data_IF_702073605434
#
_entry.id   IF_702073605434
#
_cell.length_a   1.000
_cell.length_b   1.000
_cell.length_c   1.000
_cell.angle_alpha   90.00
_cell.angle_beta   90.00
_cell.angle_gamma   90.00
#
_symmetry.space_group_name_H-M   'P 1'
#
loop_
_entity.id
_entity.type
_entity.pdbx_description
1 polymer ?
#
# COMPACT_ATOMS: atom_id res chain seq x y z
N UNK A 1 -3.93 -1.37 -0.87
CA UNK A 1 -3.69 -1.92 -1.98
C UNK A 1 -2.08 -1.66 -2.08
N UNK A 2 -1.40 -2.46 -2.49
CA UNK A 2 -0.07 -3.07 -2.92
C UNK A 2 0.41 -3.07 -3.88
N UNK A 3 -0.35 -2.64 -5.02
CA UNK A 3 -0.44 -1.86 -6.15
C UNK A 3 -0.46 -0.50 -6.84
N UNK A 4 0.22 0.03 -7.99
CA UNK A 4 -0.39 1.60 -8.46
C UNK A 4 -0.01 1.88 -9.81
N UNK A 5 -0.80 2.61 -10.68
CA UNK A 5 -0.35 2.80 -11.99
C UNK A 5 0.82 4.36 -11.93
N UNK A 6 1.31 4.14 -12.50
CA UNK A 6 2.74 5.52 -12.72
C UNK A 6 1.88 6.07 -14.38
N UNK A 7 1.95 6.89 -15.04
CA UNK A 7 2.10 7.36 -16.28
C UNK A 7 3.74 8.07 -16.31
N UNK A 8 4.73 7.37 -17.44
CA UNK A 8 6.07 7.58 -17.19
C UNK A 8 6.22 8.15 -18.80
N UNK A 9 6.14 9.82 -18.76
CA UNK A 9 6.65 10.42 -19.97
C UNK A 9 8.06 10.71 -20.51
N UNK A 10 8.72 9.90 -21.59
CA UNK A 10 9.78 10.35 -21.64
C UNK A 10 9.91 11.03 -23.53
N UNK A 11 10.65 11.99 -23.31
CA UNK A 11 11.25 12.74 -24.67
C UNK A 11 12.51 12.22 -25.44
N UNK A 12 12.80 10.73 -25.04
CA UNK A 12 13.48 10.08 -25.69
C UNK A 12 15.39 10.71 -24.88
N UNK A 13 15.22 11.49 -24.25
CA UNK A 13 16.61 11.92 -23.30
C UNK A 13 16.94 10.70 -22.23
N UNK A 14 15.93 10.50 -21.36
CA UNK A 14 15.37 9.64 -20.57
C UNK A 14 15.40 8.15 -20.89
N UNK A 15 15.44 6.87 -20.45
CA UNK A 15 14.95 5.65 -20.10
C UNK A 15 13.84 5.60 -19.00
N UNK A 16 12.83 4.98 -19.00
CA UNK A 16 11.89 5.04 -17.90
C UNK A 16 12.44 4.56 -16.74
N UNK A 17 13.76 3.68 -16.83
CA UNK A 17 14.20 3.27 -16.00
C UNK A 17 15.16 4.28 -14.39
N UNK A 18 15.45 5.13 -15.89
CA UNK A 18 16.35 6.73 -15.37
C UNK A 18 15.26 7.76 -14.72
N UNK A 19 14.06 7.70 -15.57
CA UNK A 19 13.03 8.67 -14.85
C UNK A 19 12.36 8.14 -13.06
N UNK A 20 12.41 6.75 -13.16
CA UNK A 20 11.62 5.87 -12.13
C UNK A 20 12.87 5.93 -11.11
N UNK A 21 14.07 5.74 -10.98
CA UNK A 21 15.41 5.39 -10.12
C UNK A 21 15.46 6.34 -9.08
N UNK A 22 14.84 7.54 -9.14
CA UNK A 22 15.03 8.91 -8.67
C UNK A 22 13.52 8.23 -7.28
N UNK A 23 12.92 7.36 -7.12
CA UNK A 23 12.08 7.34 -6.59
C UNK A 23 11.74 5.41 -6.34
N UNK A 24 13.00 4.93 -6.09
CA UNK A 24 12.97 3.51 -5.70
C UNK A 24 13.48 3.27 -4.36
N UNK A 25 12.69 2.26 -3.60
CA UNK A 25 13.19 2.38 -2.06
C UNK A 25 14.37 1.73 -2.05
N UNK A 26 14.72 1.32 -0.85
CA UNK A 26 16.11 0.78 -0.63
C UNK A 26 16.12 -0.52 0.05
N UNK A 27 14.93 -1.82 -0.77
CA UNK A 27 14.52 -2.54 0.24
C UNK A 27 15.20 -3.78 -0.12
N UNK A 28 15.88 -3.87 -1.38
CA UNK A 28 16.62 -4.76 -2.25
C UNK A 28 18.20 -4.05 -2.64
N UNK A 29 18.61 -3.55 -1.89
CA UNK A 29 19.78 -2.76 -1.69
C UNK A 29 20.33 -2.85 -3.19
N UNK A 30 19.54 -2.32 -4.40
CA UNK A 30 20.19 -1.91 -5.63
C UNK A 30 19.42 -0.27 -5.73
N UNK A 31 19.21 0.37 -5.09
CA UNK A 31 18.75 1.66 -5.29
C UNK A 31 20.25 2.75 -5.20
N UNK A 32 20.53 3.51 -6.52
CA UNK A 32 21.68 4.12 -6.54
C UNK A 32 21.78 4.78 -5.29
N UNK A 33 22.88 5.04 -4.59
CA UNK A 33 23.65 5.48 -3.48
C UNK A 33 23.30 7.21 -3.38
N UNK A 34 23.13 7.46 -5.12
CA UNK A 34 22.89 9.25 -4.97
C UNK A 34 22.05 9.62 -4.67
N UNK A 35 20.66 8.77 -4.46
CA UNK A 35 19.59 9.18 -3.85
C UNK A 35 19.38 8.47 -2.15
N UNK A 36 20.15 7.94 -1.85
CA UNK A 36 20.11 7.35 -0.31
C UNK A 36 20.48 8.67 0.17
N UNK A 37 19.74 8.61 1.55
CA UNK A 37 20.59 9.18 2.95
C UNK A 37 20.64 8.51 4.42
N UNK A 38 21.84 8.24 4.63
CA UNK A 38 21.54 7.46 6.03
C UNK A 38 20.86 8.16 7.07
N UNK A 39 20.24 7.23 7.38
CA UNK A 39 19.25 7.34 8.80
C UNK A 39 19.90 6.43 9.83
N UNK A 40 20.33 7.57 11.06
CA UNK A 40 20.49 7.29 12.09
C UNK A 40 19.59 6.80 13.09
N UNK A 41 19.65 5.43 13.50
CA UNK A 41 18.44 4.74 14.14
C UNK A 41 18.73 4.90 15.73
N UNK A 42 19.93 5.76 16.16
CA UNK A 42 20.04 6.60 17.60
C UNK A 42 19.53 7.36 17.40
N UNK A 43 19.88 8.65 16.66
CA UNK A 43 18.97 9.73 17.31
C UNK A 43 17.33 9.61 16.32
N UNK A 44 16.55 8.45 15.46
CA UNK A 44 15.52 8.29 15.46
C UNK A 44 14.67 7.66 16.48
N UNK A 45 15.66 6.82 17.37
CA UNK A 45 14.78 5.81 17.94
C UNK A 45 14.80 6.53 19.67
N UNK A 46 15.89 7.31 19.83
CA UNK A 46 16.38 7.91 21.41
C UNK A 46 15.10 8.30 21.92
N UNK A 47 14.29 9.35 21.30
CA UNK A 47 12.85 9.61 22.71
C UNK A 47 12.47 8.58 22.80
N UNK A 48 11.91 7.81 22.17
CA UNK A 48 10.86 6.36 22.36
C UNK A 48 11.79 5.24 23.83
N UNK A 49 13.41 5.22 23.01
CA UNK A 49 13.90 5.01 23.97
C UNK A 49 14.32 5.28 25.45
N UNK A 50 14.31 6.38 25.30
CA UNK A 50 14.51 7.27 26.89
C UNK A 50 13.33 7.25 27.71
N UNK A 51 11.36 7.40 26.93
CA UNK A 51 10.64 7.60 27.02
C UNK A 51 9.57 6.77 27.14
N UNK A 52 9.87 6.20 26.68
CA UNK A 52 8.72 4.70 26.08
C UNK A 52 9.01 3.68 26.99
N UNK A 53 7.72 2.87 26.58
CA UNK A 53 7.29 1.81 27.58
C UNK A 53 6.98 0.41 27.06
N UNK A 54 6.98 -0.88 27.65
CA UNK A 54 6.76 -1.93 26.59
C UNK A 54 5.72 -2.59 27.83
N UNK A 55 4.78 -2.85 27.18
CA UNK A 55 3.86 -3.96 27.93
C UNK A 55 4.28 -5.51 28.21
N UNK A 56 4.79 -5.87 29.48
CA UNK A 56 5.40 -7.02 29.35
C UNK A 56 4.72 -7.86 30.54
N UNK A 57 4.56 -9.30 30.56
CA UNK A 57 4.20 -10.18 31.55
C UNK A 57 5.36 -10.50 32.20
N UNK A 58 4.68 -10.34 33.56
CA UNK A 58 5.96 -9.98 34.94
C UNK A 58 5.76 -11.51 35.68
N UNK A 59 5.95 -12.42 35.89
CA UNK A 59 6.08 -13.69 36.78
C UNK A 59 5.95 -12.95 38.66
N UNK A 60 6.17 -14.02 39.41
CA UNK A 60 6.13 -13.81 40.23
C UNK A 60 7.57 -13.89 41.21
N UNK A 61 8.47 -14.50 40.68
CA UNK A 61 9.73 -14.60 40.10
C UNK A 61 10.83 -13.67 39.76
N UNK A 62 9.66 -12.14 39.25
CA UNK A 62 10.61 -11.12 38.86
C UNK A 62 10.93 -11.72 37.23
N UNK A 63 10.63 -12.62 36.49
CA UNK A 63 11.05 -12.75 35.22
C UNK A 63 9.72 -12.13 34.52
N UNK A 64 10.67 -11.96 33.68
CA UNK A 64 9.78 -11.33 31.87
C UNK A 64 9.17 -12.35 31.19
N UNK A 65 8.16 -12.22 30.40
CA UNK A 65 7.85 -12.77 29.21
C UNK A 65 7.60 -11.97 28.52
N UNK A 66 8.27 -11.80 27.40
CA UNK A 66 8.16 -10.96 26.31
C UNK A 66 6.73 -11.17 25.53
N UNK A 67 5.80 -10.21 24.96
CA UNK A 67 4.69 -10.60 23.66
C UNK A 67 4.70 -11.36 22.69
N UNK A 68 5.79 -11.36 22.31
CA UNK A 68 6.22 -11.97 20.85
C UNK A 68 6.86 -13.17 21.05
N UNK A 69 7.14 -13.76 22.62
CA UNK A 69 7.22 -15.09 22.86
C UNK A 69 6.13 -15.89 23.29
N UNK A 70 5.15 -15.92 21.93
CA UNK A 70 4.29 -17.07 22.05
C UNK A 70 4.27 -18.26 22.55
N UNK A 71 5.62 -19.03 22.27
CA UNK A 71 5.82 -20.56 22.67
C UNK A 71 6.28 -20.61 24.30
N UNK A 72 7.20 -19.37 24.31
CA UNK A 72 6.90 -19.57 26.58
C UNK A 72 5.57 -19.24 27.04
N UNK A 73 4.67 -17.82 26.35
CA UNK A 73 3.52 -17.65 27.09
C UNK A 73 2.72 -19.48 27.18
N UNK A 74 2.45 -19.86 25.64
CA UNK A 74 1.62 -20.78 25.79
C UNK A 74 2.15 -22.35 26.96
N UNK A 75 3.48 -22.15 27.40
CA UNK A 75 4.25 -23.31 28.10
C UNK A 75 4.14 -22.93 29.13
N UNK A 76 2.86 -21.46 29.83
CA UNK A 76 3.03 -20.90 31.41
C UNK A 76 1.66 -20.90 31.56
N UNK A 77 0.99 -20.49 30.77
CA UNK A 77 -0.24 -20.03 31.10
C UNK A 77 -1.24 -21.31 30.08
N UNK A 78 -2.89 -21.03 30.89
CA UNK A 78 -3.45 -21.58 30.04
C UNK A 78 -4.38 -20.62 28.67
N UNK A 79 -4.78 -20.84 28.03
CA UNK A 79 -4.86 -19.84 26.62
C UNK A 79 -6.01 -20.31 26.09
N UNK A 80 -7.02 -19.23 24.77
CA UNK A 80 -7.80 -19.52 24.12
C UNK A 80 -7.74 -19.12 22.91
N UNK A 81 -7.76 -19.30 21.81
CA UNK A 81 -7.75 -18.91 21.03
C UNK A 81 -8.97 -18.72 19.87
N UNK A 82 -9.14 -17.23 19.26
CA UNK A 82 -10.34 -16.84 18.82
C UNK A 82 -9.66 -16.26 17.06
N UNK A 83 -10.68 -17.12 16.11
CA UNK A 83 -10.39 -17.25 14.47
C UNK A 83 -11.20 -16.39 14.04
N UNK A 84 -11.90 -15.56 14.38
CA UNK A 84 -13.44 -15.13 13.89
C UNK A 84 -13.07 -13.49 13.21
N UNK A 85 -12.06 -12.87 14.10
CA UNK A 85 -11.52 -11.52 13.93
C UNK A 85 -12.37 -10.44 14.44
N UNK A 86 -13.17 -10.90 15.13
CA UNK A 86 -13.65 -10.10 16.53
C UNK A 86 -12.71 -9.83 17.63
N UNK A 87 -12.85 -8.72 18.43
CA UNK A 87 -11.98 -8.31 19.85
C UNK A 87 -13.08 -8.98 21.02
N UNK A 88 -12.37 -9.99 21.51
CA UNK A 88 -12.97 -10.85 22.17
C UNK A 88 -12.39 -10.48 23.79
N UNK A 89 -11.95 -9.27 24.04
CA UNK A 89 -11.09 -8.85 25.23
C UNK A 89 -12.64 -8.53 26.25
N UNK A 90 -13.77 -7.50 25.70
CA UNK A 90 -14.71 -7.51 26.40
C UNK A 90 -15.46 -8.54 27.43
N UNK A 91 -15.08 -9.88 26.72
CA UNK A 91 -15.45 -11.17 27.43
C UNK A 91 -15.32 -10.97 28.84
N UNK A 92 -13.72 -10.58 28.91
CA UNK A 92 -13.09 -10.79 30.13
C UNK A 92 -13.27 -9.57 31.25
N UNK A 93 -14.00 -9.58 32.29
CA UNK A 93 -14.63 -8.64 33.06
C UNK A 93 -13.27 -7.94 33.83
N UNK A 94 -12.04 -9.23 34.45
CA UNK A 94 -11.35 -8.60 34.82
C UNK A 94 -10.08 -8.85 33.81
N UNK A 95 -10.15 -7.90 33.26
CA UNK A 95 -8.81 -7.42 32.20
C UNK A 95 -7.04 -7.72 32.56
N UNK A 96 -7.02 -7.56 33.74
CA UNK A 96 -5.84 -7.46 34.46
C UNK A 96 -5.14 -8.49 34.80
N UNK A 97 -6.21 -9.71 34.69
CA UNK A 97 -6.01 -11.09 35.05
C UNK A 97 -5.75 -11.83 33.04
N UNK A 98 -5.63 -10.80 32.25
CA UNK A 98 -5.63 -11.79 30.97
C UNK A 98 -4.52 -11.02 30.29
N UNK A 99 -3.80 -11.52 29.30
CA UNK A 99 -2.88 -10.99 27.93
C UNK A 99 -3.55 -11.07 27.10
N UNK A 100 -3.99 -10.12 26.01
CA UNK A 100 -4.49 -10.42 24.81
C UNK A 100 -3.47 -10.20 23.95
N UNK A 101 -3.42 -11.51 22.76
CA UNK A 101 -2.04 -11.31 21.74
C UNK A 101 -2.42 -11.01 20.88
N UNK A 102 -2.85 -10.30 19.45
CA UNK A 102 -3.03 -10.49 17.95
C UNK A 102 -1.76 -10.75 17.67
N UNK A 103 -2.13 -12.17 16.51
CA UNK A 103 -0.76 -12.25 15.80
C UNK A 103 -1.74 -13.29 14.25
N UNK A 104 -0.46 -14.03 13.80
CA UNK A 104 -0.46 -14.52 12.60
C UNK A 104 -0.19 -15.85 12.40
N UNK A 105 -1.30 -16.92 13.01
CA UNK A 105 -0.78 -18.27 12.82
C UNK A 105 -0.54 -18.70 11.54
N UNK A 106 0.28 -19.59 10.54
CA UNK A 106 0.37 -20.05 9.45
C UNK A 106 -1.18 -21.38 8.91
N UNK A 107 -1.78 -21.29 9.98
CA UNK A 107 -3.11 -22.61 9.82
C UNK A 107 -4.39 -22.16 10.04
N UNK A 108 -4.08 -21.51 10.58
CA UNK A 108 -5.76 -20.09 11.25
C UNK A 108 -5.45 -19.41 10.76
N UNK A 109 -4.38 -18.45 10.21
CA UNK A 109 -4.78 -16.91 9.63
C UNK A 109 -4.49 -15.61 11.19
N UNK A 110 -5.04 -14.98 10.51
CA UNK A 110 -5.53 -14.11 11.99
C UNK A 110 -6.09 -14.36 13.14
N UNK A 111 -5.32 -14.85 14.33
CA UNK A 111 -5.56 -15.01 15.24
C UNK A 111 -6.14 -14.30 16.64
N UNK A 112 -6.54 -13.94 17.58
CA UNK A 112 -6.74 -13.45 18.98
C UNK A 112 -6.61 -14.65 20.28
N UNK A 113 -5.40 -14.85 20.78
CA UNK A 113 -4.78 -15.54 21.96
C UNK A 113 -4.92 -14.46 23.13
N UNK A 114 -6.12 -15.61 24.22
CA UNK A 114 -6.33 -14.67 24.96
C UNK A 114 -5.72 -15.83 26.13
N UNK A 115 -4.55 -15.40 27.06
CA UNK A 115 -3.66 -16.01 27.93
C UNK A 115 -4.39 -15.62 29.61
N UNK A 116 -4.60 -16.84 30.29
CA UNK A 116 -5.27 -16.41 32.13
C UNK A 116 -3.66 -16.09 32.83
N UNK A 117 -3.11 -14.89 32.64
CA UNK A 117 -1.93 -14.76 33.56
C UNK A 117 -2.12 -14.71 35.01
N UNK A 118 -3.37 -14.50 35.23
CA UNK A 118 -3.98 -14.62 36.60
C UNK A 118 -3.66 -16.31 37.70
N UNK A 119 -3.99 -16.76 36.36
CA UNK A 119 -3.80 -18.45 37.17
C UNK A 119 -1.97 -18.42 37.85
N UNK A 120 -1.09 -18.00 37.50
CA UNK A 120 0.17 -17.72 37.87
C UNK A 120 0.50 -16.71 38.76
N UNK A 121 -0.24 -15.67 39.21
CA UNK A 121 -0.86 -14.47 39.64
C UNK A 121 0.72 -13.76 39.04
N UNK A 122 0.74 -13.61 37.76
CA UNK A 122 1.38 -12.59 36.81
C UNK A 122 1.03 -11.40 37.01
N UNK A 123 1.33 -10.33 36.44
CA UNK A 123 0.65 -9.33 36.07
C UNK A 123 1.53 -8.50 34.60
N UNK A 124 0.30 -7.94 34.09
CA UNK A 124 0.87 -6.86 33.09
C UNK A 124 1.18 -5.63 33.45
N UNK A 125 2.79 -5.34 32.93
CA UNK A 125 3.57 -4.31 33.53
C UNK A 125 3.46 -3.44 32.56
N UNK A 126 4.16 -2.26 32.55
CA UNK A 126 4.38 -1.48 31.17
C UNK A 126 5.48 -1.33 32.08
N UNK A 127 6.91 -1.37 31.09
CA UNK A 127 7.98 -1.57 32.07
C UNK A 127 8.86 -0.20 30.95
N UNK A 128 9.94 0.42 31.35
CA UNK A 128 10.56 1.98 30.84
C UNK A 128 11.60 0.82 29.61
N UNK A 129 11.63 1.23 28.58
CA UNK A 129 12.95 0.50 27.64
C UNK A 129 14.06 0.20 28.42
N UNK A 130 14.67 1.42 29.27
CA UNK A 130 16.00 1.52 29.97
C UNK A 130 16.11 0.99 31.08
N UNK A 131 14.69 0.03 31.45
CA UNK A 131 15.03 -0.97 32.25
C UNK A 131 15.06 -2.38 31.79
N UNK A 132 14.30 -2.48 30.59
CA UNK A 132 15.07 -3.83 29.78
C UNK A 132 16.00 -4.13 28.97
N UNK A 133 16.41 -2.88 28.11
CA UNK A 133 17.75 -2.86 27.24
C UNK A 133 18.66 -1.69 28.17
N UNK A 134 19.32 -2.19 29.10
CA UNK A 134 20.31 -0.91 29.89
C UNK A 134 21.10 0.19 28.69
N UNK A 135 21.31 -0.27 27.52
CA UNK A 135 21.50 0.83 26.43
C UNK A 135 20.84 0.91 25.16
N UNK A 136 20.95 2.13 24.58
CA UNK A 136 20.25 2.07 23.37
C UNK A 136 20.95 1.15 22.23
N UNK A 137 21.64 0.90 22.64
CA UNK A 137 22.23 -0.05 21.50
C UNK A 137 21.94 -1.40 21.56
N UNK A 138 22.15 -2.15 23.05
CA UNK A 138 21.03 -2.97 23.46
C UNK A 138 19.37 -2.97 22.59
N UNK A 139 18.88 -2.23 22.90
CA UNK A 139 17.55 -1.76 22.44
C UNK A 139 17.56 -1.46 20.78
N UNK A 140 18.47 -0.91 20.22
CA UNK A 140 18.41 -1.21 18.38
C UNK A 140 19.02 -2.64 18.37
N UNK A 141 19.92 -3.29 18.70
CA UNK A 141 19.92 -4.27 18.35
C UNK A 141 18.80 -5.51 18.48
N UNK A 142 18.22 -5.23 19.55
CA UNK A 142 17.32 -6.79 20.07
C UNK A 142 15.56 -6.48 20.38
N UNK A 143 15.41 -5.34 20.06
CA UNK A 143 14.38 -5.24 19.85
C UNK A 143 14.11 -4.12 18.85
N UNK A 144 14.71 -2.97 18.36
CA UNK A 144 14.23 -2.26 16.95
C UNK A 144 14.92 -2.77 16.02
N UNK A 145 15.91 -3.97 15.90
CA UNK A 145 16.75 -4.89 14.63
C UNK A 145 17.44 -3.47 13.68
N UNK A 146 17.91 -2.18 14.23
CA UNK A 146 18.34 -2.05 13.16
C UNK A 146 19.99 -2.50 12.90
N UNK A 147 20.16 -2.54 11.74
CA UNK A 147 21.13 -3.33 11.19
C UNK A 147 22.78 -1.91 11.73
N UNK A 148 23.80 -2.62 11.94
CA UNK A 148 25.01 -1.62 11.72
C UNK A 148 25.71 -1.04 10.79
N UNK A 149 26.04 -0.36 10.43
CA UNK A 149 26.45 0.45 9.45
C UNK A 149 28.13 0.73 9.51
N UNK A 150 29.00 0.02 9.01
CA UNK A 150 30.24 -0.03 8.64
C UNK A 150 30.75 1.36 8.29
N UNK A 151 30.37 2.14 7.47
CA UNK A 151 30.95 3.29 6.83
C UNK A 151 30.90 4.14 8.12
N UNK A 152 29.04 4.41 8.63
CA UNK A 152 28.87 5.53 9.32
C UNK A 152 29.87 4.80 10.90
N UNK A 153 29.95 4.26 10.91
CA UNK A 153 30.35 3.57 12.23
C UNK A 153 29.33 3.72 13.51
N UNK A 154 27.66 3.28 13.31
CA UNK A 154 26.75 3.70 13.78
C UNK A 154 25.57 2.65 13.34
N UNK A 155 24.81 2.34 14.33
CA UNK A 155 23.20 1.47 14.45
C UNK A 155 22.08 2.64 13.22
N UNK A 156 21.82 2.31 11.94
CA UNK A 156 21.11 3.05 10.81
C UNK A 156 21.16 2.37 10.22
N UNK A 157 20.35 2.92 8.88
CA UNK A 157 19.97 2.23 7.66
C UNK A 157 19.83 3.29 6.35
N UNK A 158 19.94 2.70 5.44
CA UNK A 158 20.22 4.26 3.98
C UNK A 158 18.93 3.70 3.81
N UNK A 159 18.21 4.80 3.52
CA UNK A 159 16.46 5.49 2.63
C UNK A 159 16.75 5.83 1.79
N UNK A 160 15.78 6.33 0.74
CA UNK A 160 15.60 7.08 -0.08
C UNK A 160 14.26 8.00 0.29
N UNK A 161 14.94 8.91 0.40
CA UNK A 161 13.42 9.75 1.29
C UNK A 161 12.17 10.10 -0.02
N UNK A 162 13.01 10.02 -1.43
CA UNK A 162 11.48 10.16 -1.84
C UNK A 162 10.93 8.66 -2.79
N UNK A 163 11.45 7.58 -2.20
CA UNK A 163 11.08 6.26 -2.10
C UNK A 163 10.01 6.18 -2.15
N UNK A 164 9.17 5.38 -3.45
CA UNK A 164 6.90 5.29 -3.67
C UNK A 164 6.90 3.94 -4.00
N UNK A 165 8.11 3.11 -4.40
CA UNK A 165 7.84 1.85 -5.15
C UNK A 165 8.95 0.83 -4.42
N UNK A 166 8.48 0.35 -4.79
CA UNK A 166 9.88 -0.92 -3.97
C UNK A 166 10.38 -2.04 -5.45
N UNK A 167 9.74 -2.21 -6.09
CA UNK A 167 9.68 -2.70 -7.48
C UNK A 167 9.05 -2.18 -8.25
N UNK A 168 8.50 -2.81 -10.05
CA UNK A 168 8.06 -2.74 -11.00
C UNK A 168 8.03 -3.06 -11.91
N UNK A 169 6.97 -3.09 -13.30
CA UNK A 169 7.15 -3.92 -14.33
C UNK A 169 6.26 -2.88 -15.20
N UNK A 170 6.29 -3.04 -16.66
CA UNK A 170 5.70 -2.00 -17.97
C UNK A 170 4.26 -3.04 -18.07
N UNK A 171 3.35 -2.00 -18.23
CA UNK A 171 2.27 -2.50 -18.01
C UNK A 171 1.58 -3.37 -16.58
N UNK A 172 1.63 -4.27 -16.52
CA UNK A 172 1.43 -5.39 -15.52
C UNK A 172 -0.27 -5.41 -15.49
N UNK A 173 -0.65 -5.21 -14.21
CA UNK A 173 -2.82 -4.77 -14.19
C UNK A 173 -2.99 -3.82 -15.00
N UNK A 174 -2.26 -2.75 -15.46
CA UNK A 174 -2.54 -2.06 -16.78
C UNK A 174 -2.15 -2.44 -18.28
N UNK A 175 -1.63 -3.30 -17.91
CA UNK A 175 -1.14 -3.60 -19.81
C UNK A 175 -2.41 -3.55 -20.80
N UNK A 176 -2.45 -2.62 -21.76
CA UNK A 176 -3.60 -2.45 -22.39
C UNK A 176 -4.18 -0.88 -21.97
N UNK A 177 -4.14 -0.48 -20.82
CA UNK A 177 -4.22 0.59 -20.65
C UNK A 177 -4.54 1.75 -21.85
N UNK A 178 -3.88 1.99 -22.84
CA UNK A 178 -3.48 2.82 -23.63
C UNK A 178 -4.42 2.13 -25.36
N UNK A 179 -5.55 2.85 -25.50
CA UNK A 179 -6.04 2.78 -26.95
C UNK A 179 -5.21 3.30 -28.12
N UNK A 180 -4.76 2.98 -28.70
CA UNK A 180 -3.62 3.40 -29.84
C UNK A 180 -3.62 2.84 -30.99
N UNK A 181 -3.42 3.84 -32.24
CA UNK A 181 -3.18 3.17 -33.61
C UNK A 181 -1.77 1.79 -33.49
N UNK A 182 -0.28 2.40 -32.76
CA UNK A 182 0.94 1.77 -32.65
C UNK A 182 1.45 1.80 -31.39
N UNK A 183 1.61 0.63 -31.00
CA UNK A 183 2.56 0.52 -29.94
C UNK A 183 3.03 -0.17 -29.38
N UNK A 184 3.64 -0.71 -28.14
CA UNK A 184 4.91 -1.78 -27.33
C UNK A 184 3.74 -2.39 -26.29
N UNK A 185 3.35 -3.63 -26.38
CA UNK A 185 2.68 -4.51 -25.46
C UNK A 185 3.51 -4.49 -24.32
N UNK A 186 3.08 -4.37 -22.62
CA UNK A 186 4.04 -4.44 -21.51
C UNK A 186 3.75 -6.26 -21.23
N UNK A 187 4.43 -6.41 -20.26
CA UNK A 187 4.44 -7.67 -19.46
C UNK A 187 3.31 -7.72 -18.42
N UNK A 188 2.31 -8.92 -18.60
CA UNK A 188 1.49 -9.25 -18.13
C UNK A 188 1.80 -9.25 -16.08
N UNK A 189 0.67 -9.16 -15.98
CA UNK A 189 0.72 -9.22 -14.43
C UNK A 189 0.23 -10.74 -13.99
N UNK A 190 1.49 -10.98 -12.80
CA UNK A 190 1.44 -12.38 -12.29
C UNK A 190 0.52 -12.60 -11.50
N UNK A 191 -0.61 -12.24 -12.00
CA UNK A 191 -1.71 -12.63 -10.53
C UNK A 191 -3.09 -11.67 -11.55
N UNK A 192 -2.90 -11.42 -12.45
CA UNK A 192 -4.31 -11.09 -13.17
C UNK A 192 -3.94 -11.16 -15.06
N UNK A 193 -4.14 -12.08 -15.31
CA UNK A 193 -3.29 -11.66 -16.81
C UNK A 193 -4.70 -10.67 -17.54
N UNK A 194 -4.10 -10.05 -18.30
CA UNK A 194 -4.59 -9.10 -19.26
C UNK A 194 -5.59 -9.52 -20.27
N UNK A 195 -6.45 -9.60 -20.63
CA UNK A 195 -6.99 -9.69 -22.32
C UNK A 195 -5.90 -9.17 -22.84
N UNK A 196 -5.00 -10.32 -24.14
CA UNK A 196 -4.34 -9.48 -25.47
C UNK A 196 -5.74 -8.86 -26.62
N UNK A 197 -5.69 -7.41 -26.26
CA UNK A 197 -6.45 -6.65 -27.29
C UNK A 197 -6.30 -6.08 -28.15
N UNK A 198 -6.02 -6.06 -29.64
CA UNK A 198 -5.81 -5.21 -30.38
C UNK A 198 -5.83 -3.93 -30.10
N UNK A 199 -4.73 -3.08 -30.45
CA UNK A 199 -4.73 -1.99 -30.40
C UNK A 199 -4.48 -1.22 -28.95
N UNK A 200 -4.39 -2.21 -28.21
CA UNK A 200 -4.45 -2.20 -26.47
C UNK A 200 -3.07 -1.74 -26.51
N UNK A 201 -1.92 -1.13 -25.67
CA UNK A 201 -0.90 -1.16 -25.44
C UNK A 201 -0.40 -0.76 -23.82
N UNK A 202 0.67 -1.05 -23.82
CA UNK A 202 1.55 -0.27 -21.89
C UNK A 202 2.18 0.84 -22.63
N UNK A 203 2.73 0.93 -23.74
CA UNK A 203 3.46 2.34 -24.37
C UNK A 203 3.34 2.47 -25.70
N UNK A 204 2.65 3.97 -25.53
CA UNK A 204 2.86 4.62 -27.18
C UNK A 204 3.28 5.63 -27.08
N UNK A 205 3.60 6.26 -28.42
CA UNK A 205 3.55 7.92 -28.99
C UNK A 205 2.44 8.55 -28.17
N UNK A 206 2.42 9.75 -27.77
CA UNK A 206 1.26 10.18 -27.66
C UNK A 206 0.47 10.62 -28.58
N UNK A 207 1.00 10.89 -29.80
CA UNK A 207 0.09 11.81 -30.99
C UNK A 207 -0.71 10.13 -31.59
N UNK A 208 -0.39 8.68 -31.39
CA UNK A 208 -1.13 7.65 -31.85
C UNK A 208 -1.94 7.06 -30.73
N UNK A 209 -2.27 7.83 -29.80
CA UNK A 209 -3.04 7.42 -28.46
C UNK A 209 -4.60 8.15 -28.18
N UNK A 210 -5.46 7.40 -28.28
CA UNK A 210 -6.90 8.43 -28.25
C UNK A 210 -7.25 8.11 -26.86
N UNK A 211 -7.32 9.19 -26.03
CA UNK A 211 -7.55 9.50 -25.13
C UNK A 211 -8.65 10.36 -24.82
N UNK A 212 -9.59 10.02 -25.91
CA UNK A 212 -10.95 10.46 -25.71
C UNK A 212 -11.55 8.96 -24.58
N UNK A 213 -12.48 9.26 -23.79
CA UNK A 213 -12.91 8.29 -22.61
C UNK A 213 -13.44 7.19 -23.97
N UNK A 214 -13.10 5.92 -23.31
CA UNK A 214 -13.23 4.33 -23.86
C UNK A 214 -14.89 4.27 -24.59
N UNK A 215 -15.37 4.16 -25.42
CA UNK A 215 -17.30 4.17 -25.18
C UNK A 215 -17.35 2.77 -25.14
N UNK A 216 -16.94 1.79 -25.12
CA UNK A 216 -17.22 0.32 -24.68
C UNK A 216 -17.29 0.32 -22.69
N UNK A 217 -16.06 0.80 -22.01
CA UNK A 217 -16.00 0.71 -21.08
C UNK A 217 -16.54 1.84 -20.47
N UNK A 218 -17.09 3.46 -21.07
CA UNK A 218 -17.93 4.18 -20.56
C UNK A 218 -19.40 3.37 -20.57
N UNK A 219 -20.00 3.12 -21.57
CA UNK A 219 -21.26 2.72 -21.34
C UNK A 219 -21.34 1.54 -20.34
N UNK A 220 -20.66 0.48 -19.93
CA UNK A 220 -20.14 -0.80 -18.89
C UNK A 220 -20.24 -0.19 -17.67
N UNK A 221 -19.20 1.19 -17.62
CA UNK A 221 -19.35 1.90 -16.06
C UNK A 221 -20.78 2.50 -15.81
N UNK A 222 -20.97 2.78 -16.62
CA UNK A 222 -22.57 3.61 -16.92
C UNK A 222 -23.16 2.43 -15.91
N UNK A 223 -23.81 1.12 -17.27
CA UNK A 223 -24.64 0.22 -16.77
C UNK A 223 -24.34 -0.58 -15.33
N UNK A 224 -23.17 -0.21 -14.94
CA UNK A 224 -22.38 -0.62 -13.76
C UNK A 224 -23.17 -0.29 -12.42
N UNK A 225 -23.31 1.63 -12.67
CA UNK A 225 -23.82 2.72 -11.22
C UNK A 225 -24.61 2.46 -11.66
N UNK A 226 -25.93 2.35 -12.49
CA UNK A 226 -27.47 2.08 -12.66
C UNK A 226 -27.65 0.92 -11.42
N UNK A 227 -26.56 -0.18 -11.91
CA UNK A 227 -27.44 -1.31 -11.21
C UNK A 227 -26.86 -1.31 -9.75
N UNK A 228 -25.68 -1.13 -9.60
CA UNK A 228 -24.82 -0.53 -8.05
C UNK A 228 -25.36 -0.11 -7.10
N UNK A 229 -25.44 1.04 -7.58
CA UNK A 229 -26.01 2.46 -6.76
C UNK A 229 -26.99 2.76 -6.97
N UNK A 230 -27.55 2.62 -8.08
CA UNK A 230 -28.78 3.38 -8.31
C UNK A 230 -30.25 1.82 -8.31
N UNK A 231 -29.91 0.32 -8.01
CA UNK A 231 -30.71 -0.44 -7.30
C UNK A 231 -31.82 -0.73 -9.53
N UNK A 232 -30.92 -0.54 -9.84
CA UNK A 232 -32.02 -0.93 -11.54
C UNK A 232 -31.80 -2.51 -12.02
N UNK A 233 -32.86 -3.32 -11.87
CA UNK A 233 -32.94 -4.50 -12.29
C UNK A 233 -32.02 -5.05 -13.30
N UNK A 234 -31.31 -6.46 -13.21
CA UNK A 234 -30.66 -6.70 -14.18
C UNK A 234 -31.28 -6.98 -15.74
N UNK A 235 -30.99 -7.00 -16.94
CA UNK A 235 -31.57 -6.96 -18.00
C UNK A 235 -31.63 -8.11 -18.47
N UNK A 236 -32.26 -9.21 -19.33
CA UNK A 236 -31.96 -10.24 -19.68
C UNK A 236 -30.23 -10.24 -20.43
N UNK A 237 -29.82 -11.57 -20.08
CA UNK A 237 -28.83 -11.74 -20.34
C UNK A 237 -27.31 -11.03 -19.45
N UNK A 238 -27.75 -10.45 -18.61
CA UNK A 238 -26.39 -9.94 -17.91
C UNK A 238 -26.54 -10.97 -16.84
N UNK A 239 -24.85 -11.13 -16.34
CA UNK A 239 -24.69 -11.62 -14.82
C UNK A 239 -24.59 -11.26 -14.10
N UNK A 240 -24.93 -11.68 -12.80
CA UNK A 240 -24.87 -10.88 -11.49
C UNK A 240 -24.01 -10.31 -10.96
N UNK A 241 -22.36 -11.54 -11.35
CA UNK A 241 -21.28 -11.50 -10.76
C UNK A 241 -20.65 -10.45 -11.59
N UNK A 242 -20.88 -9.50 -12.75
CA UNK A 242 -20.25 -8.51 -13.44
C UNK A 242 -20.84 -6.86 -12.53
N UNK A 243 -21.59 -6.99 -11.52
CA UNK A 243 -22.03 -5.66 -10.49
C UNK A 243 -21.88 -6.02 -9.37
N UNK A 244 -20.62 -6.94 -8.84
CA UNK A 244 -20.37 -7.30 -7.64
C UNK A 244 -19.58 -5.72 -6.80
N UNK A 245 -20.08 -5.58 -6.02
CA UNK A 245 -18.90 -4.20 -5.73
C UNK A 245 -18.91 -4.32 -3.72
N UNK A 246 -17.48 -4.06 -3.44
CA UNK A 246 -17.05 -4.06 -2.28
C UNK A 246 -17.12 -2.96 -1.61
N UNK A 247 -16.97 -1.75 -2.99
CA UNK A 247 -16.65 -0.27 -2.25
C UNK A 247 -17.95 0.46 -1.31
N UNK A 248 -17.96 0.85 -0.81
CA UNK A 248 -18.72 1.65 -0.08
C UNK A 248 -19.51 2.59 -0.83
N UNK A 249 -20.71 2.56 -0.89
CA UNK A 249 -21.69 3.34 -1.32
C UNK A 249 -21.50 5.21 -1.48
N UNK A 250 -21.28 5.28 0.15
CA UNK A 250 -21.38 6.46 0.07
C UNK A 250 -19.91 7.21 -0.21
N UNK A 251 -18.89 6.16 -0.22
CA UNK A 251 -17.20 6.55 -0.67
C UNK A 251 -17.70 6.91 -2.28
N UNK A 252 -18.54 5.95 -2.90
CA UNK A 252 -18.67 6.56 -4.34
C UNK A 252 -19.80 7.51 -4.90
N UNK A 253 -20.82 7.90 -4.02
CA UNK A 253 -21.64 9.02 -4.03
C UNK A 253 -20.62 10.16 -3.61
N UNK A 254 -19.68 10.01 -2.62
CA UNK A 254 -18.63 11.44 -2.24
C UNK A 254 -17.75 11.53 -3.53
N UNK A 255 -17.50 10.60 -3.91
CA UNK A 255 -16.02 11.24 -4.56
C UNK A 255 -16.85 10.98 -6.13
N UNK A 256 -17.70 10.24 -7.25
CA UNK A 256 -17.95 10.53 -8.09
C UNK A 256 -19.03 11.59 -8.73
N UNK A 257 -19.97 11.84 -7.58
CA UNK A 257 -21.35 12.39 -7.79
C UNK A 257 -22.10 12.04 -8.58
N UNK A 258 -21.73 11.42 -9.40
CA UNK A 258 -23.06 11.13 -10.74
C UNK A 258 -22.50 9.88 -11.54
N UNK A 259 -23.16 9.07 -12.17
CA UNK A 259 -22.73 8.14 -13.45
C UNK A 259 -22.08 8.76 -14.20
N UNK A 260 -22.17 9.59 -15.16
CA UNK A 260 -21.56 10.12 -15.91
C UNK A 260 -19.96 10.34 -15.87
N UNK A 261 -19.80 11.24 -14.19
CA UNK A 261 -18.39 11.43 -14.57
C UNK A 261 -17.88 10.01 -13.73
N UNK A 262 -18.32 9.50 -13.07
CA UNK A 262 -17.87 7.97 -12.96
C UNK A 262 -17.71 7.31 -14.47
N UNK A 263 -18.72 6.98 -15.11
CA UNK A 263 -18.22 7.01 -16.33
C UNK A 263 -17.27 7.15 -17.39
N UNK A 264 -16.78 8.50 -17.49
CA UNK A 264 -16.39 9.15 -17.29
C UNK A 264 -14.42 9.14 -17.78
N UNK A 265 -14.50 8.98 -15.71
CA UNK A 265 -13.49 8.64 -15.29
C UNK A 265 -13.11 7.33 -15.56
N UNK A 266 -13.81 6.40 -15.37
CA UNK A 266 -13.50 4.52 -16.16
C UNK A 266 -13.10 4.28 -16.79
N UNK A 267 -13.35 4.98 -17.92
CA UNK A 267 -13.23 5.24 -19.22
C UNK A 267 -11.99 5.57 -19.95
N UNK A 268 -11.73 6.82 -19.05
CA UNK A 268 -10.18 7.42 -19.59
C UNK A 268 -8.64 7.13 -19.31
N UNK A 269 -7.59 7.35 -19.28
CA UNK A 269 -6.38 7.35 -18.97
C UNK A 269 -6.15 8.17 -18.20
N UNK A 270 -6.02 7.41 -17.35
CA UNK A 270 -5.70 7.81 -15.46
C UNK A 270 -5.01 6.89 -14.56
N UNK A 271 -3.76 7.83 -14.39
CA UNK A 271 -2.98 6.72 -13.43
C UNK A 271 -2.84 7.15 -12.60
N UNK A 272 -2.33 6.30 -11.45
CA UNK A 272 -2.24 6.97 -9.82
C UNK A 272 -1.20 8.16 -9.28
N UNK A 273 0.03 8.01 -10.34
CA UNK A 273 1.11 9.07 -10.87
C UNK A 273 1.47 9.33 -11.98
N UNK A 274 2.04 10.48 -12.04
CA UNK A 274 2.89 10.92 -13.31
C UNK A 274 4.41 11.01 -13.29
N UNK A 275 5.64 11.03 -14.11
CA UNK A 275 6.54 11.05 -14.58
C UNK A 275 6.46 12.18 -15.92
N UNK A 276 7.00 13.22 -15.49
CA UNK A 276 7.20 13.75 -16.81
C UNK A 276 8.72 13.51 -17.33
N UNK A 277 9.08 14.46 -18.74
CA UNK A 277 10.54 14.57 -18.84
C UNK A 277 11.66 14.86 -18.65
N UNK A 278 11.19 15.96 -17.33
CA UNK A 278 12.50 16.32 -16.28
C UNK A 278 12.64 15.56 -15.31
N UNK A 279 12.02 14.67 -14.94
CA UNK A 279 11.85 13.51 -13.97
C UNK A 279 11.38 14.06 -12.93
N UNK A 280 10.17 14.86 -12.39
CA UNK A 280 9.35 15.35 -11.60
C UNK A 280 8.25 14.29 -11.12
N UNK A 281 8.19 13.50 -10.21
CA UNK A 281 7.04 13.25 -9.53
C UNK A 281 5.75 13.59 -9.63
N UNK A 282 4.67 13.44 -9.69
CA UNK A 282 3.11 14.17 -9.69
C UNK A 282 2.27 13.10 -8.93
N UNK A 283 1.36 13.39 -8.15
CA UNK A 283 0.71 12.22 -7.23
C UNK A 283 -0.16 13.27 -6.24
N UNK A 284 -1.21 13.16 -6.67
CA UNK A 284 -2.38 14.12 -6.02
C UNK A 284 -2.91 13.57 -3.76
N UNK A 285 -2.51 12.67 -3.97
CA UNK A 285 -3.00 11.85 -3.19
C UNK A 285 -1.53 10.83 -2.23
N UNK A 286 -1.45 10.82 -0.92
CA UNK A 286 -0.86 9.32 -0.77
C UNK A 286 -1.34 8.17 -1.26
N UNK A 287 -0.96 6.86 -1.45
CA UNK A 287 -1.35 6.10 -2.24
C UNK A 287 -1.79 4.96 -0.95
N UNK A 288 -0.25 4.86 0.03
CA UNK A 288 -0.64 4.18 1.02
C UNK A 288 -1.91 4.79 1.84
N UNK A 289 -1.94 6.07 2.04
CA UNK A 289 -3.09 6.27 2.97
C UNK A 289 -4.41 6.55 2.26
N UNK A 290 -4.75 6.60 1.11
CA UNK A 290 -5.77 6.42 0.12
C UNK A 290 -6.17 4.87 -0.14
N UNK A 291 -5.13 4.01 -0.15
CA UNK A 291 -5.37 2.26 0.41
C UNK A 291 -5.89 1.82 1.01
N UNK A 292 -5.80 2.76 2.46
CA UNK A 292 -6.12 2.02 3.70
C UNK A 292 -7.45 3.20 4.01
N UNK A 293 -8.21 4.36 3.20
CA UNK A 293 -9.94 3.98 3.30
C UNK A 293 -10.09 5.20 3.59
N UNK A 294 -9.31 6.37 3.64
CA UNK A 294 -9.44 7.57 4.94
C UNK A 294 -8.81 9.06 3.87
N UNK A 295 -10.21 9.72 3.51
CA UNK A 295 -10.07 11.39 3.44
C UNK A 295 -9.39 11.57 2.34
N UNK A 296 -8.87 10.77 1.28
CA UNK A 296 -8.06 11.69 0.16
C UNK A 296 -9.56 11.62 -0.95
N UNK A 297 -10.97 11.45 -1.05
CA UNK A 297 -11.73 11.46 -1.73
C UNK A 297 -11.28 12.30 -2.97
N UNK A 298 -11.86 13.72 -2.27
CA UNK A 298 -11.65 15.27 -2.81
C UNK A 298 -10.57 15.15 -3.77
N UNK A 299 -9.39 14.70 -3.62
CA UNK A 299 -8.11 14.85 -3.80
C UNK A 299 -8.12 13.92 -5.08
N UNK A 300 -8.57 12.90 -4.77
CA UNK A 300 -8.51 11.51 -5.68
C UNK A 300 -9.51 12.04 -6.55
N UNK A 301 -10.44 12.94 -6.58
CA UNK A 301 -12.17 13.37 -7.73
C UNK A 301 -11.02 14.39 -8.39
N UNK A 302 -10.62 15.42 -7.72
CA UNK A 302 -9.69 16.53 -8.62
C UNK A 302 -8.67 15.98 -9.45
N UNK A 303 -7.44 14.86 -9.38
CA UNK A 303 -6.97 14.51 -9.95
C UNK A 303 -7.31 13.40 -11.23
N UNK A 304 -8.52 13.07 -11.20
CA UNK A 304 -9.19 12.19 -11.83
C UNK A 304 -10.01 12.94 -13.38
N UNK A 305 -10.19 14.12 -12.68
CA UNK A 305 -11.28 15.05 -13.14
C UNK A 305 -10.41 16.03 -14.18
N UNK A 306 -9.32 16.45 -14.03
CA UNK A 306 -8.28 17.11 -14.74
C UNK A 306 -7.13 16.29 -14.82
N UNK A 307 -7.24 15.19 -14.85
CA UNK A 307 -5.86 14.77 -15.35
C UNK A 307 -5.90 15.59 -16.73
N UNK A 308 -6.44 14.88 -17.64
CA UNK A 308 -5.95 14.92 -19.27
C UNK A 308 -5.59 16.71 -19.57
N UNK A 309 -5.88 17.43 -18.44
CA UNK A 309 -5.77 18.83 -18.94
C UNK A 309 -4.15 19.28 -18.36
N UNK A 310 -4.09 18.56 -17.25
CA UNK A 310 -3.34 18.66 -16.48
C UNK A 310 -1.74 18.04 -16.90
N UNK A 311 -1.54 16.31 -17.18
CA UNK A 311 -0.45 16.06 -18.33
C UNK A 311 -0.53 15.78 -19.73
N UNK A 312 -2.04 15.38 -20.29
CA UNK A 312 -1.86 14.84 -21.44
C UNK A 312 -2.03 15.83 -22.21
N UNK A 313 -2.92 16.92 -21.88
CA UNK A 313 -3.17 18.27 -23.48
C UNK A 313 -1.97 18.84 -23.42
N UNK A 314 -0.56 18.75 -22.69
CA UNK A 314 0.20 19.57 -22.06
C UNK A 314 1.78 18.78 -22.76
N UNK A 315 1.24 17.48 -22.81
CA UNK A 315 2.85 16.52 -24.04
C UNK A 315 2.58 16.85 -24.95
N UNK A 316 4.14 16.59 -25.51
CA UNK A 316 4.50 16.60 -27.15
C UNK A 316 3.89 15.30 -27.59
N UNK A 317 3.46 15.71 -29.11
CA UNK A 317 3.10 14.39 -29.97
C UNK A 317 4.47 13.17 -29.95
N UNK A 318 5.71 13.72 -30.07
CA UNK A 318 6.68 12.59 -29.89
C UNK A 318 6.73 12.06 -28.97
N UNK A 319 6.40 12.78 -27.82
CA UNK A 319 6.80 12.00 -26.04
C UNK A 319 6.31 10.59 -26.66
N UNK A 320 6.64 9.22 -25.81
CA UNK A 320 6.62 8.28 -25.66
C UNK A 320 6.03 8.59 -24.07
N UNK A 321 5.01 7.86 -24.15
CA UNK A 321 3.68 7.39 -22.81
C UNK A 321 4.83 6.04 -22.13
N UNK A 322 4.77 5.40 -21.24
CA UNK A 322 4.60 4.32 -20.57
C UNK A 322 3.39 3.99 -19.82
N UNK A 323 2.88 2.51 -19.03
CA UNK A 323 2.09 2.75 -18.02
C UNK A 323 3.44 1.84 -17.61
N UNK A 324 3.57 1.94 -16.13
CA UNK A 324 4.05 0.95 -15.41
C UNK A 324 3.25 0.88 -14.00
N UNK A 325 3.19 -0.25 -13.91
CA UNK A 325 2.52 -0.98 -12.75
C UNK A 325 3.76 -1.10 -11.53
N UNK A 326 3.66 -0.26 -10.63
CA UNK A 326 4.13 -0.15 -9.30
C UNK A 326 3.95 -1.21 -7.98
N UNK A 327 5.21 -1.46 -7.19
CA UNK A 327 4.47 -2.25 -6.00
C UNK A 327 4.96 -1.04 -5.17
N UNK A 328 3.97 -1.33 -3.76
CA UNK A 328 4.81 -0.39 -2.65
C UNK A 328 4.36 -1.51 -1.32
#
# INVERSE_FOLDING_TARGET
MSHFSVAVFSDGKKTVKELLAPYQENNMGDCPKKYLKFVSAVEKEHERYETGSMNIVCLQDGKYVFPWNIVELKSIFSYTIFTDGADHSHFYKNRKEYFFNYTYDPILGHVQIVFDIGEKNAELRSVPYREIYPTIQDYLENYFVSPWDIEKQEFGFWENPNAKWDWWQIGGRWNGLLKASEGIKGEDSLVYPTPDLEGRYAQARVKNINFEPDCEIYNRSLRWWEVVIENSPLKDGENADDFFNTLNEKFLLGTYKNKETYAKIQSSVITNAVILPEGKWYQAYDIKEAGAGYGAEEKIFDWNLHFKERFIDKAEPEWVLTIVDCHI
#
